data_IF_586761715256
#
_entry.id   IF_586761715256
#
_cell.length_a   1.000
_cell.length_b   1.000
_cell.length_c   1.000
_cell.angle_alpha   90.00
_cell.angle_beta   90.00
_cell.angle_gamma   90.00
#
_symmetry.space_group_name_H-M   'P 1'
#
loop_
_entity.id
_entity.type
_entity.pdbx_description
1 polymer ?
#
# COMPACT_ATOMS: atom_id res chain seq x y z
N UNK A 1 14.77 -2.41 18.55
CA UNK A 1 13.44 -2.33 17.92
C UNK A 1 13.35 -1.03 18.11
N UNK A 2 12.49 -0.51 16.72
CA UNK A 2 12.37 0.85 16.15
C UNK A 2 11.37 1.33 16.33
N UNK A 3 10.66 2.75 16.25
CA UNK A 3 9.43 2.97 15.47
C UNK A 3 8.90 2.62 14.25
N UNK A 4 9.66 2.76 13.66
CA UNK A 4 9.37 2.95 11.75
C UNK A 4 9.40 1.57 11.78
N UNK A 5 10.21 0.58 12.61
CA UNK A 5 9.86 -1.36 12.56
C UNK A 5 8.62 -1.60 12.75
N UNK A 6 7.90 -1.27 13.79
CA UNK A 6 6.96 -1.24 14.58
C UNK A 6 5.44 -0.84 13.36
N UNK A 7 5.98 0.06 13.19
CA UNK A 7 4.67 0.98 11.91
C UNK A 7 4.83 0.22 10.86
N UNK A 8 5.59 -0.29 10.47
CA UNK A 8 6.01 -1.32 8.94
C UNK A 8 5.00 -2.62 9.23
N UNK A 9 5.27 -2.54 10.53
CA UNK A 9 5.10 -4.02 10.27
C UNK A 9 3.76 -4.31 11.36
N UNK A 10 2.49 -3.45 11.68
CA UNK A 10 1.34 -2.80 11.86
C UNK A 10 0.68 -2.81 10.86
N UNK A 11 1.47 -1.90 10.04
CA UNK A 11 0.82 -2.09 8.46
C UNK A 11 0.69 -2.97 7.45
N UNK A 12 1.95 -3.36 7.90
CA UNK A 12 1.89 -5.08 6.76
C UNK A 12 0.72 -6.25 7.46
N UNK A 13 0.74 -6.47 9.15
CA UNK A 13 -0.25 -6.92 9.45
C UNK A 13 -1.37 -6.27 9.32
N UNK A 14 -1.91 -5.45 9.11
CA UNK A 14 -3.45 -4.91 8.89
C UNK A 14 -3.95 -4.86 7.53
N UNK A 15 -3.05 -5.12 6.32
CA UNK A 15 -3.33 -5.37 4.76
C UNK A 15 -3.01 -5.87 4.29
N UNK A 16 -1.82 -6.86 4.27
CA UNK A 16 -1.28 -7.40 3.48
C UNK A 16 -1.87 -8.48 3.66
N UNK A 17 -2.05 -8.80 2.09
CA UNK A 17 -2.49 -10.37 1.69
C UNK A 17 -1.36 -11.24 0.65
N UNK A 18 -1.09 -11.81 0.69
CA UNK A 18 -0.52 -12.96 0.19
C UNK A 18 -1.01 -13.07 -1.34
N UNK A 19 -2.51 -13.33 -1.49
CA UNK A 19 -3.20 -13.99 -2.40
C UNK A 19 -3.60 -12.99 -3.55
N UNK A 20 -3.70 -11.39 -2.80
CA UNK A 20 -3.96 -10.18 -3.52
C UNK A 20 -2.51 -9.96 -4.41
N UNK A 21 -2.60 -9.22 -5.26
CA UNK A 21 -1.49 -9.02 -6.46
C UNK A 21 -0.71 -7.69 -5.69
N UNK A 22 0.53 -7.92 -5.55
CA UNK A 22 1.45 -6.22 -5.51
C UNK A 22 2.21 -7.15 -4.16
N UNK A 23 3.28 -6.02 -3.70
CA UNK A 23 3.91 -6.21 -2.83
C UNK A 23 3.13 -5.89 -1.56
N UNK A 24 3.28 -6.11 0.12
CA UNK A 24 3.42 -5.36 0.94
C UNK A 24 3.04 -3.92 0.98
N UNK A 25 4.44 -3.04 0.55
CA UNK A 25 4.18 -2.15 0.29
C UNK A 25 3.52 -1.36 -0.46
N UNK A 26 3.55 -1.74 -1.66
CA UNK A 26 2.08 -1.56 -2.79
C UNK A 26 0.84 -0.95 -2.05
N UNK A 27 0.51 -2.80 -1.38
CA UNK A 27 -0.65 -2.67 -0.82
C UNK A 27 -0.90 -1.96 0.00
N UNK A 28 0.08 -1.47 1.09
CA UNK A 28 0.14 -0.21 1.93
C UNK A 28 -0.01 0.64 1.71
N UNK A 29 0.84 1.19 0.71
CA UNK A 29 0.72 2.32 -0.53
C UNK A 29 -0.59 2.90 -1.02
N UNK A 30 -2.01 1.95 -1.43
CA UNK A 30 -3.38 1.93 -2.13
C UNK A 30 -4.13 1.99 -0.76
N UNK A 31 -3.87 1.39 0.31
CA UNK A 31 -4.98 1.79 1.66
C UNK A 31 -5.23 3.26 1.32
N UNK A 32 -6.63 3.56 1.52
CA UNK A 32 -7.39 4.35 1.37
C UNK A 32 -8.23 5.01 2.79
N UNK A 33 -8.30 4.23 3.51
CA UNK A 33 -8.63 4.56 5.42
C UNK A 33 -7.59 5.82 5.37
N UNK A 34 -8.14 6.87 5.36
CA UNK A 34 -7.19 8.42 5.52
C UNK A 34 -7.43 8.77 6.97
N UNK A 35 -8.67 8.02 7.73
CA UNK A 35 -8.95 7.80 8.99
C UNK A 35 -7.96 7.25 10.06
N UNK A 36 -7.45 6.88 9.37
CA UNK A 36 -6.04 5.64 10.34
C UNK A 36 -5.45 6.58 11.24
N UNK A 37 -4.55 5.95 12.19
CA UNK A 37 -3.79 7.20 13.05
C UNK A 37 -2.51 6.86 12.20
N UNK A 38 -2.15 5.92 11.48
CA UNK A 38 -0.88 5.98 11.35
C UNK A 38 -0.28 6.55 9.33
N UNK A 39 -1.89 7.08 8.94
CA UNK A 39 -2.12 7.12 7.66
C UNK A 39 -0.84 7.97 6.93
N UNK A 40 -0.72 9.17 7.83
CA UNK A 40 0.66 10.23 7.49
C UNK A 40 2.10 9.88 7.88
N UNK A 41 2.21 8.68 8.24
CA UNK A 41 3.42 7.76 8.43
C UNK A 41 3.62 6.46 8.11
N UNK A 42 2.58 6.18 7.22
CA UNK A 42 2.41 4.84 6.91
C UNK A 42 3.70 4.49 5.79
N UNK A 43 4.07 3.22 5.94
CA UNK A 43 5.09 3.10 5.03
C UNK A 43 4.91 3.07 3.18
N UNK A 44 5.48 4.18 2.30
CA UNK A 44 5.07 4.32 0.68
C UNK A 44 6.23 3.53 -0.36
N UNK A 45 5.62 3.10 -0.96
CA UNK A 45 6.34 2.17 -2.45
C UNK A 45 7.12 3.87 -2.90
N UNK A 46 8.28 3.07 -3.23
CA UNK A 46 9.32 4.57 -3.84
C UNK A 46 9.60 4.35 -5.17
N UNK A 47 9.00 3.50 -5.69
CA UNK A 47 8.71 2.62 -6.95
C UNK A 47 7.13 2.78 -7.66
N UNK A 48 6.93 3.25 -9.25
CA UNK A 48 5.95 2.77 -9.65
C UNK A 48 5.32 1.57 -9.21
N UNK A 49 3.74 1.65 -9.10
CA UNK A 49 3.16 0.34 -8.89
C UNK A 49 2.55 -0.21 -9.74
N UNK A 50 2.73 -1.33 -10.18
CA UNK A 50 1.96 -1.93 -11.31
C UNK A 50 1.02 -1.65 -11.72
N UNK A 51 0.46 -1.74 -13.02
CA UNK A 51 -1.36 -1.24 -13.35
C UNK A 51 -1.97 -2.54 -12.59
N UNK A 52 -1.75 -3.74 -13.05
CA UNK A 52 -2.29 -4.96 -12.67
C UNK A 52 -2.74 -4.89 -10.97
N UNK A 53 -2.00 -3.68 -10.88
CA UNK A 53 -2.50 -3.89 -8.80
C UNK A 53 -3.06 -2.95 -8.37
N UNK A 54 -2.77 -2.01 -9.36
CA UNK A 54 -3.82 -0.39 -9.65
C UNK A 54 -5.24 -0.89 -9.78
N UNK A 55 -5.11 -1.39 -10.75
CA UNK A 55 -6.88 -2.01 -11.46
C UNK A 55 -7.57 -2.92 -10.27
N UNK A 56 -6.70 -3.93 -10.05
CA UNK A 56 -7.28 -4.66 -8.75
C UNK A 56 -7.98 -3.69 -7.47
N UNK A 57 -6.99 -2.70 -7.52
CA UNK A 57 -7.71 -1.51 -6.21
C UNK A 57 -9.06 -0.68 -6.97
N UNK A 58 -9.34 -0.74 -8.26
CA UNK A 58 -10.03 -0.27 -9.30
C UNK A 58 -9.75 0.94 -9.07
N UNK A 59 -8.65 1.54 -9.56
CA UNK A 59 -7.71 2.69 -9.90
C UNK A 59 -7.15 2.37 -11.15
N UNK A 60 -8.09 3.33 -12.08
CA UNK A 60 -8.05 3.56 -13.66
C UNK A 60 -6.61 4.09 -13.63
N UNK A 61 -5.63 3.90 -14.53
CA UNK A 61 -4.35 4.39 -15.09
C UNK A 61 -4.69 5.55 -15.87
N UNK A 62 -4.81 6.70 -15.91
CA UNK A 62 -5.31 7.36 -16.91
C UNK A 62 -3.72 7.37 -18.07
N UNK A 63 -3.62 6.22 -18.55
CA UNK A 63 -2.73 6.13 -19.55
C UNK A 63 -3.54 6.42 -20.79
N UNK A 64 -3.82 7.60 -21.55
CA UNK A 64 -3.72 8.52 -22.80
C UNK A 64 -2.62 7.29 -23.45
N UNK A 65 -3.31 6.52 -24.30
CA UNK A 65 -3.38 5.64 -25.84
C UNK A 65 -2.62 6.40 -26.88
#
# INVERSE_FOLDING_TARGET
>A
MSLRKAINEKCKDCIYDDQIPGTWLQQVTLCHINDCPLYDVRPQSKSRIPDNVLSFNGIKTDRCE
#
